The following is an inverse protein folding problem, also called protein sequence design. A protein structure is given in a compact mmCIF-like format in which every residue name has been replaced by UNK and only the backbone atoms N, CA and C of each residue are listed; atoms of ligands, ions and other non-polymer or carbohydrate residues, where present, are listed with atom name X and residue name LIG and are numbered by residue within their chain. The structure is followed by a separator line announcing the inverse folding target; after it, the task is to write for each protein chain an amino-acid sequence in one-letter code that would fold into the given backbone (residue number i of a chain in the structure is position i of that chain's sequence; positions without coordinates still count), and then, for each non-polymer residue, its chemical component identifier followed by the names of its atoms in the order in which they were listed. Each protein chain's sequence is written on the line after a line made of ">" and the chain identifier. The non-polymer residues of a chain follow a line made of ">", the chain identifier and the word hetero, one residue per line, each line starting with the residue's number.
data_IF_476876257820
#
_entry.id   IF_476876257820
#
_cell.length_a   1.000
_cell.length_b   1.000
_cell.length_c   1.000
_cell.angle_alpha   90.00
_cell.angle_beta   90.00
_cell.angle_gamma   90.00
#
_symmetry.space_group_name_H-M   'P 1'
#
loop_
_entity.id
_entity.type
_entity.pdbx_description
1 polymer ?
#
# COMPACT_ATOMS: atom_id res chain seq x y z
N UNK A 1 -15.37 9.54 -6.28
CA UNK A 1 -14.64 9.09 -7.08
C UNK A 1 -13.67 10.64 -8.03
N UNK A 2 -12.52 9.81 -7.60
CA UNK A 2 -11.26 11.32 -8.18
C UNK A 2 -10.51 10.05 -9.52
N UNK A 3 -9.93 10.63 -10.22
CA UNK A 3 -8.83 9.87 -11.55
C UNK A 3 -8.08 10.25 -11.59
N UNK A 4 -6.99 9.99 -12.03
CA UNK A 4 -5.78 10.28 -12.69
C UNK A 4 -5.93 10.13 -14.00
N UNK A 5 -4.88 10.77 -14.67
CA UNK A 5 -4.69 10.78 -16.50
C UNK A 5 -3.27 10.72 -16.96
N UNK A 6 -3.29 10.40 -17.93
CA UNK A 6 -2.29 10.47 -18.91
C UNK A 6 -2.50 11.07 -19.99
N UNK A 7 -2.33 12.55 -20.31
CA UNK A 7 -3.03 13.13 -21.51
C UNK A 7 -4.57 12.68 -21.26
N UNK A 8 -5.18 12.40 -22.11
CA UNK A 8 -6.43 12.30 -22.46
C UNK A 8 -7.12 10.76 -21.61
N UNK A 9 -6.13 9.98 -21.71
CA UNK A 9 -6.18 8.48 -21.07
C UNK A 9 -6.44 8.58 -19.21
N UNK A 10 -7.60 7.79 -18.74
CA UNK A 10 -7.89 7.65 -17.39
C UNK A 10 -7.21 6.28 -17.24
N UNK A 11 -5.78 6.71 -16.25
CA UNK A 11 -5.25 5.40 -16.14
C UNK A 11 -5.19 4.49 -14.51
N UNK A 12 -6.17 5.51 -13.68
CA UNK A 12 -6.39 4.99 -12.22
C UNK A 12 -7.62 5.50 -11.97
N UNK A 13 -8.34 5.06 -11.13
CA UNK A 13 -9.93 5.84 -10.39
C UNK A 13 -9.09 5.36 -8.78
N UNK A 14 -9.46 6.32 -8.15
CA UNK A 14 -8.80 6.73 -6.56
C UNK A 14 -10.33 6.47 -5.58
N UNK A 15 -10.57 5.47 -5.15
CA UNK A 15 -12.00 5.66 -4.26
C UNK A 15 -10.99 5.89 -2.96
N UNK A 16 -12.15 6.49 -2.04
CA UNK A 16 -11.77 7.83 -1.00
C UNK A 16 -12.08 6.98 0.47
N UNK A 17 -13.70 6.50 -0.03
CA UNK A 17 -14.32 6.39 1.45
C UNK A 17 -15.27 4.55 0.90
N UNK A 18 -14.48 3.41 0.71
CA UNK A 18 -15.51 2.02 0.19
C UNK A 18 -15.97 2.41 1.65
N UNK A 19 -17.01 1.33 0.97
CA UNK A 19 -18.38 1.12 2.00
C UNK A 19 -18.04 -0.09 2.44
N UNK A 20 -16.97 -0.32 3.18
CA UNK A 20 -16.72 -1.91 3.76
C UNK A 20 -16.57 -2.30 5.05
N UNK A 21 -17.19 -3.60 5.82
CA UNK A 21 -16.57 -4.23 6.82
C UNK A 21 -15.27 -3.81 7.86
N UNK A 22 -15.39 -3.28 8.72
CA UNK A 22 -14.31 -2.72 9.69
C UNK A 22 -13.22 -4.08 9.60
N UNK A 23 -13.61 -5.27 9.47
CA UNK A 23 -12.44 -6.19 9.40
C UNK A 23 -11.42 -6.14 7.81
N UNK A 24 -11.81 -5.70 7.07
CA UNK A 24 -11.22 -5.42 5.92
C UNK A 24 -10.43 -4.17 6.09
N UNK A 25 -10.17 -3.21 6.96
CA UNK A 25 -9.84 -2.06 7.25
C UNK A 25 -9.94 -0.97 6.10
N UNK A 26 -11.17 -0.25 6.10
CA UNK A 26 -11.78 0.59 5.46
C UNK A 26 -10.56 1.47 4.94
N UNK A 27 -9.97 1.76 3.61
CA UNK A 27 -8.97 3.07 3.69
C UNK A 27 -9.32 3.46 2.32
N UNK A 28 -8.76 4.38 1.91
CA UNK A 28 -8.46 5.50 -0.02
C UNK A 28 -7.64 4.05 -0.58
N UNK A 29 -8.02 3.83 -1.72
CA UNK A 29 -6.81 2.52 -2.98
C UNK A 29 -7.35 3.72 -4.18
N UNK A 30 -6.03 2.95 -5.10
CA UNK A 30 -6.12 3.08 -6.65
C UNK A 30 -6.93 1.65 -7.29
N UNK A 31 -8.10 2.03 -7.37
CA UNK A 31 -8.82 0.50 -8.12
C UNK A 31 -9.49 1.06 -9.40
N UNK A 32 -9.91 0.69 -10.27
CA UNK A 32 -8.77 -0.09 -11.00
C UNK A 32 -7.54 0.91 -11.64
N UNK A 33 -6.41 0.66 -11.88
CA UNK A 33 -5.37 1.48 -12.64
C UNK A 33 -5.08 0.33 -13.12
N UNK A 34 -5.03 0.66 -14.77
CA UNK A 34 -4.41 0.16 -16.21
C UNK A 34 -3.26 1.02 -16.71
N UNK A 35 -2.81 -0.06 -17.67
CA UNK A 35 -1.74 0.51 -18.53
C UNK A 35 -2.29 1.81 -19.70
N UNK A 36 -1.43 1.54 -20.76
CA UNK A 36 -1.96 2.95 -21.67
C UNK A 36 -2.52 2.16 -22.46
N UNK A 37 -2.47 1.02 -22.50
CA UNK A 37 -3.50 -0.23 -23.23
C UNK A 37 -4.48 -0.40 -22.95
N UNK A 38 -5.27 -0.39 -21.68
CA UNK A 38 -6.31 -0.52 -21.25
C UNK A 38 -5.91 -1.59 -20.42
N UNK A 39 -4.85 -2.75 -19.75
CA UNK A 39 -4.87 -3.32 -19.17
C UNK A 39 -5.30 -2.66 -17.69
N UNK A 40 -5.97 -3.81 -17.09
CA UNK A 40 -6.10 -3.93 -15.66
C UNK A 40 -4.86 -4.18 -14.74
N UNK A 41 -4.39 -3.40 -14.05
CA UNK A 41 -3.26 -3.73 -13.22
C UNK A 41 -3.46 -3.99 -12.02
N UNK A 42 -4.67 -3.72 -11.30
CA UNK A 42 -4.63 -3.87 -9.69
C UNK A 42 -6.58 -4.70 -9.43
N UNK A 43 -6.23 -5.61 -8.94
CA UNK A 43 -6.76 -6.43 -8.13
C UNK A 43 -7.64 -6.18 -6.60
N UNK A 44 -9.18 -5.92 -6.44
CA UNK A 44 -9.64 -5.77 -5.27
C UNK A 44 -10.78 -7.04 -4.50
N UNK A 45 -10.44 -6.79 -3.33
CA UNK A 45 -12.49 -7.31 -3.01
C UNK A 45 -11.75 -8.84 -3.38
N UNK A 46 -10.48 -9.63 -3.45
CA UNK A 46 -10.67 -10.82 -4.37
C UNK A 46 -11.20 -12.40 -2.87
N UNK A 47 -11.36 -12.90 -3.72
CA UNK A 47 -12.22 -14.13 -2.35
C UNK A 47 -11.06 -14.63 -1.92
N UNK A 48 -10.14 -14.95 -1.84
CA UNK A 48 -8.42 -15.14 -1.09
C UNK A 48 -8.18 -14.48 0.16
N UNK A 49 -8.25 -12.90 -0.10
CA UNK A 49 -7.82 -11.95 0.50
C UNK A 49 -8.88 -10.71 0.09
N UNK A 50 -10.26 -10.53 1.01
CA UNK A 50 -10.83 -9.42 0.84
C UNK A 50 -10.54 -8.15 1.01
N UNK A 51 -9.36 -8.31 2.03
CA UNK A 51 -8.94 -6.98 2.43
C UNK A 51 -7.91 -6.26 1.84
N UNK A 52 -7.25 -7.29 0.40
CA UNK A 52 -6.53 -6.75 -0.33
C UNK A 52 -7.47 -5.66 -1.40
N UNK A 53 -6.67 -4.22 -1.46
CA UNK A 53 -7.45 -2.99 -1.79
C UNK A 53 -6.64 -2.22 -3.13
N UNK A 54 -6.34 -2.85 -4.38
CA UNK A 54 -5.98 -2.20 -5.12
C UNK A 54 -4.35 -1.66 -4.59
N UNK A 55 -4.03 -0.82 -5.38
CA UNK A 55 -2.70 -0.09 -4.68
C UNK A 55 -3.21 1.04 -3.63
N UNK A 56 -2.19 0.84 -1.86
CA UNK A 56 -3.01 1.52 -1.26
C UNK A 56 -1.49 1.41 -0.41
N UNK A 57 -2.23 2.26 0.84
CA UNK A 57 -1.14 2.12 1.98
C UNK A 57 -1.99 1.84 3.08
N UNK A 58 -1.34 0.36 3.77
CA UNK A 58 -1.83 -0.23 5.09
C UNK A 58 -0.77 -1.09 5.61
N UNK A 59 -1.04 -1.17 7.16
CA UNK A 59 -0.22 -2.22 7.90
C UNK A 59 -0.42 -2.97 8.76
N UNK A 60 -0.26 -3.98 9.01
CA UNK A 60 -0.56 -4.94 9.90
C UNK A 60 -0.97 -4.89 11.32
N UNK A 61 0.11 -3.99 11.99
CA UNK A 61 0.20 -3.49 12.96
C UNK A 61 0.64 -2.11 13.61
N UNK A 62 -0.44 -1.33 13.70
CA UNK A 62 0.15 0.18 14.62
C UNK A 62 -0.64 0.02 15.67
N UNK A 63 0.53 0.55 16.36
CA UNK A 63 0.37 -0.07 17.95
C UNK A 63 -0.53 -0.89 18.43
N UNK A 64 -0.74 -1.95 17.94
CA UNK A 64 -1.57 -3.42 18.17
C UNK A 64 -2.98 -3.24 17.28
N UNK A 65 -2.82 -2.14 16.48
CA UNK A 65 -4.18 -2.47 15.90
C UNK A 65 -3.65 -2.74 14.26
N UNK A 66 -4.69 -3.85 13.85
CA UNK A 66 -4.85 -3.87 12.53
C UNK A 66 -5.42 -3.05 11.57
N UNK A 67 -4.77 -2.16 10.42
CA UNK A 67 -4.87 -1.34 9.22
C UNK A 67 -4.92 -1.99 8.61
N UNK A 68 -4.50 -3.37 8.05
CA UNK A 68 -4.14 -3.83 6.76
C UNK A 68 -5.63 -4.93 6.52
N UNK A 69 -6.21 -5.49 7.27
CA UNK A 69 -7.52 -5.91 7.32
C UNK A 69 -7.13 -7.22 7.65
N UNK A 70 -8.07 -8.43 7.70
CA UNK A 70 -8.24 -10.05 7.98
C UNK A 70 -7.66 -10.01 8.87
N UNK A 71 -7.35 -11.68 9.54
CA UNK A 71 -6.49 -11.76 10.90
C UNK A 71 -5.38 -11.47 10.81
N UNK A 72 -4.99 -10.59 12.51
CA UNK A 72 -3.93 -11.08 12.84
C UNK A 72 -3.31 -11.51 13.13
N UNK A 73 -1.62 -11.79 12.95
CA UNK A 73 -0.89 -12.60 13.08
C UNK A 73 -0.63 -12.41 14.70
N UNK A 74 -0.76 -13.72 15.49
CA UNK A 74 -0.62 -13.56 16.98
C UNK A 74 0.28 -14.90 17.15
N UNK A 75 1.17 -15.12 17.85
CA UNK A 75 2.68 -15.63 18.28
C UNK A 75 2.10 -17.17 19.27
N UNK A 76 2.65 -18.16 18.58
CA UNK A 76 2.19 -19.37 19.00
C UNK A 76 0.77 -19.70 18.64
N UNK A 77 0.40 -18.65 17.76
CA UNK A 77 -1.21 -18.38 17.64
C UNK A 77 -1.52 -19.14 16.12
N UNK A 78 -0.70 -18.27 15.50
CA UNK A 78 -1.07 -18.32 14.13
C UNK A 78 -2.41 -17.27 13.52
N UNK A 79 -2.85 -17.06 12.54
CA UNK A 79 -3.55 -16.15 11.97
C UNK A 79 -4.90 -16.21 12.82
N UNK A 80 -5.42 -15.23 13.56
CA UNK A 80 -6.22 -15.14 14.26
C UNK A 80 -7.01 -14.07 13.87
N UNK A 81 -8.81 -14.02 14.16
CA UNK A 81 -9.69 -13.05 13.91
C UNK A 81 -9.44 -12.57 15.32
N UNK A 82 -9.33 -11.20 15.41
CA UNK A 82 -9.32 -10.16 16.59
C UNK A 82 -10.53 -9.14 16.50
N UNK A 83 -11.00 -8.35 17.36
CA UNK A 83 -11.47 -7.35 17.47
C UNK A 83 -10.54 -5.97 17.46
N UNK A 84 -9.36 -5.88 16.86
CA UNK A 84 -8.56 -5.04 16.40
C UNK A 84 -8.32 -4.31 15.04
N UNK A 85 -9.20 -4.05 14.47
CA UNK A 85 -9.36 -3.12 13.11
C UNK A 85 -9.86 -2.25 13.05
N UNK A 86 -8.37 -1.31 12.52
CA UNK A 86 -8.79 -0.02 12.59
C UNK A 86 -9.49 0.77 10.96
N UNK A 87 -8.61 2.36 10.55
CA UNK A 87 -9.67 2.43 9.19
C UNK A 87 -8.29 3.80 9.66
N UNK A 88 -8.35 3.99 7.58
CA UNK A 88 -8.27 5.09 7.39
C UNK A 88 -9.18 6.04 6.59
N UNK A 89 -8.97 7.04 7.06
CA UNK A 89 -10.32 8.44 6.87
C UNK A 89 -9.60 9.23 5.52
N UNK A 90 -10.44 9.49 5.10
CA UNK A 90 -10.07 10.87 4.23
C UNK A 90 -10.91 12.20 5.15
N UNK A 91 -9.82 13.09 5.46
CA UNK A 91 -10.14 14.08 6.16
C UNK A 91 -10.48 15.55 5.29
N UNK A 92 -9.98 15.32 4.06
CA UNK A 92 -9.67 16.37 3.30
C UNK A 92 -9.08 16.65 1.90
N UNK A 93 -9.47 17.59 0.99
CA UNK A 93 -8.52 17.92 -0.12
C UNK A 93 -7.58 19.29 0.32
N UNK A 94 -6.50 19.05 -0.48
CA UNK A 94 -5.37 19.56 -0.28
C UNK A 94 -5.06 20.18 -1.82
N UNK A 95 -4.45 21.80 -2.04
CA UNK A 95 -4.14 21.74 -3.61
C UNK A 95 -3.73 20.90 -3.94
N UNK A 96 -3.81 20.57 -5.46
CA UNK A 96 -3.36 19.29 -5.89
C UNK A 96 -1.21 19.95 -6.42
N UNK A 97 -0.15 18.96 -5.92
CA UNK A 97 1.49 19.65 -6.42
C UNK A 97 1.81 19.82 -7.85
N UNK A 98 0.28 19.24 -8.66
CA UNK A 98 1.27 19.25 -10.35
C UNK A 98 -1.05 19.26 -10.42
N UNK A 99 -0.52 20.13 -11.84
CA UNK A 99 -2.83 20.04 -12.67
C UNK A 99 -2.76 18.06 -12.59
N UNK A 100 -3.81 17.73 -12.64
CA UNK A 100 -4.52 15.97 -12.49
C UNK A 100 -4.23 15.43 -11.42
N UNK A 101 -3.00 15.94 -10.56
CA UNK A 101 -2.37 15.34 -9.60
C UNK A 101 -3.76 15.01 -8.39
N UNK A 102 -3.66 14.36 -7.35
CA UNK A 102 -4.37 14.41 -5.88
C UNK A 102 -3.31 14.66 -5.05
N UNK A 103 -3.37 15.33 -4.07
CA UNK A 103 -2.81 15.64 -2.78
C UNK A 103 -4.84 16.00 -1.50
N UNK A 104 -4.27 14.90 -0.38
CA UNK A 104 -5.18 15.23 0.67
C UNK A 104 -4.59 15.07 2.08
N UNK A 105 -5.65 15.07 3.35
CA UNK A 105 -5.25 14.70 4.33
C UNK A 105 -5.85 13.69 4.70
N UNK A 106 -5.30 12.52 5.22
CA UNK A 106 -5.84 11.50 5.36
C UNK A 106 -5.63 11.28 7.75
N UNK A 107 -6.75 10.54 8.29
CA UNK A 107 -6.13 9.95 9.88
C UNK A 107 -6.32 8.14 9.32
N UNK A 108 -5.42 7.81 10.42
CA UNK A 108 -5.26 6.87 10.69
C UNK A 108 -6.24 6.48 12.02
N UNK A 109 -7.12 5.87 11.99
CA UNK A 109 -8.13 5.67 13.46
C UNK A 109 -7.74 4.07 14.20
N UNK A 110 -7.85 4.04 15.32
CA UNK A 110 -8.48 2.43 15.84
C UNK A 110 -9.41 2.43 15.62
N UNK A 111 -10.14 1.00 15.86
CA UNK A 111 -11.71 0.36 16.17
C UNK A 111 -12.14 1.46 17.18
N UNK A 112 -12.06 2.20 17.75
CA UNK A 112 -12.81 2.85 18.56
C UNK A 112 -12.59 4.39 18.20
N UNK A 113 -12.81 4.80 17.11
CA UNK A 113 -12.43 6.22 15.97
C UNK A 113 -11.01 7.02 16.47
N UNK A 114 -10.16 6.64 17.87
CA UNK A 114 -8.97 7.37 18.14
C UNK A 114 -7.75 7.34 16.93
N UNK A 115 -7.62 8.51 16.98
CA UNK A 115 -6.70 9.28 15.85
C UNK A 115 -4.88 8.96 16.52
N UNK A 116 -4.45 7.38 15.50
CA UNK A 116 -3.19 6.72 15.48
C UNK A 116 -2.16 7.89 14.64
N UNK A 117 -2.41 7.90 14.02
CA UNK A 117 -1.42 9.00 12.98
C UNK A 117 -2.21 9.99 12.22
N UNK A 118 -1.84 11.19 11.49
CA UNK A 118 -2.43 11.63 10.46
C UNK A 118 -1.72 11.44 9.29
N UNK A 119 -2.20 11.49 7.86
CA UNK A 119 -1.36 11.52 6.93
C UNK A 119 -1.45 12.52 5.77
N UNK A 120 -0.62 13.45 4.95
CA UNK A 120 -0.44 14.09 4.06
C UNK A 120 -0.15 13.19 3.03
N UNK A 121 -0.85 12.61 1.61
CA UNK A 121 -0.93 11.97 0.68
C UNK A 121 -0.33 12.80 -0.49
N UNK A 122 0.11 12.69 -1.70
CA UNK A 122 0.01 13.48 -3.09
C UNK A 122 0.57 12.00 -3.82
N UNK A 123 -0.56 12.29 -4.77
CA UNK A 123 -0.66 11.27 -5.82
C UNK A 123 -0.51 11.88 -7.48
N UNK A 124 0.12 10.90 -8.37
CA UNK A 124 0.76 11.67 -9.68
C UNK A 124 0.31 10.79 -10.19
N UNK A 125 0.56 10.97 -12.03
CA UNK A 125 0.35 10.35 -12.90
C UNK A 125 1.18 10.60 -13.75
N UNK A 126 2.26 10.40 -15.00
CA UNK A 126 2.96 10.96 -15.84
C UNK A 126 3.24 10.22 -16.93
N UNK A 127 2.96 10.92 -18.29
CA UNK A 127 3.82 9.71 -19.20
C UNK A 127 5.51 9.41 -18.83
N UNK A 128 5.93 8.29 -19.26
CA UNK A 128 7.11 7.94 -19.36
C UNK A 128 7.29 7.22 -20.47
N UNK A 129 9.09 6.47 -20.82
CA UNK A 129 9.37 5.79 -21.53
C UNK A 129 8.99 4.12 -21.27
N UNK A 130 8.46 3.91 -22.15
CA UNK A 130 7.47 2.75 -22.29
C UNK A 130 5.90 2.21 -21.11
N UNK A 131 5.90 3.62 -21.10
CA UNK A 131 4.13 3.45 -20.01
C UNK A 131 3.72 4.64 -19.79
N UNK A 132 3.38 4.82 -18.37
CA UNK A 132 3.32 5.72 -17.24
C UNK A 132 4.04 5.49 -16.01
N UNK A 133 4.07 6.82 -15.18
CA UNK A 133 4.97 6.62 -13.93
C UNK A 133 3.50 7.01 -13.22
N UNK A 134 3.18 6.36 -11.98
CA UNK A 134 3.02 6.57 -10.94
C UNK A 134 3.59 7.32 -9.81
N UNK A 135 3.44 8.40 -9.50
CA UNK A 135 4.30 8.41 -8.15
C UNK A 135 3.46 8.92 -7.00
N UNK A 136 3.61 7.63 -5.59
CA UNK A 136 2.65 7.57 -4.86
C UNK A 136 3.46 8.65 -3.76
N UNK A 137 3.20 9.73 -3.37
CA UNK A 137 4.17 9.95 -1.81
C UNK A 137 3.16 9.92 -0.75
N UNK A 138 3.37 9.48 0.88
CA UNK A 138 2.39 9.82 1.79
C UNK A 138 3.73 10.38 3.17
N UNK A 139 2.99 11.39 3.87
CA UNK A 139 3.89 11.40 5.11
C UNK A 139 3.20 11.00 6.28
N UNK A 140 3.31 10.65 7.17
CA UNK A 140 2.52 9.93 8.03
C UNK A 140 2.87 10.27 9.40
N UNK A 141 2.47 11.17 10.58
CA UNK A 141 3.14 12.06 11.17
C UNK A 141 2.04 11.74 12.75
N UNK A 142 3.08 11.69 13.87
CA UNK A 142 2.32 11.35 15.05
C UNK A 142 2.01 12.76 15.90
N UNK A 143 0.75 12.47 16.91
CA UNK A 143 0.82 13.64 17.68
C UNK A 143 1.90 13.59 18.59
N UNK A 144 2.15 15.14 19.14
CA UNK A 144 3.32 15.02 20.36
C UNK A 144 2.89 14.21 21.89
N UNK A 145 3.73 13.72 22.27
CA UNK A 145 3.64 13.17 23.24
C UNK A 145 3.34 11.24 23.14
N UNK A 146 2.85 11.16 21.99
CA UNK A 146 2.43 10.06 21.34
C UNK A 146 4.22 9.30 20.24
N UNK A 147 4.23 8.23 21.01
CA UNK A 147 5.25 7.35 19.57
C UNK A 147 4.20 6.01 19.45
N UNK A 148 4.52 6.02 18.22
CA UNK A 148 3.83 4.90 17.22
C UNK A 148 4.73 3.77 16.49
N UNK A 149 4.39 2.76 17.09
CA UNK A 149 5.31 1.56 16.62
C UNK A 149 4.43 1.13 14.93
N UNK A 150 5.30 0.74 13.84
CA UNK A 150 4.37 0.15 12.49
C UNK A 150 5.03 -1.02 12.79
N UNK A 151 4.04 -2.25 12.83
CA UNK A 151 4.90 -3.88 12.53
C UNK A 151 4.28 -4.42 11.64
N UNK A 152 4.98 -5.63 11.24
CA UNK A 152 4.29 -6.64 10.19
C UNK A 152 4.06 -7.93 11.21
N UNK A 153 3.25 -9.10 10.53
CA UNK A 153 3.22 -10.61 10.80
C UNK A 153 5.03 -10.81 11.47
N UNK A 154 6.22 -10.34 10.63
CA UNK A 154 7.32 -10.69 10.72
C UNK A 154 7.39 -10.60 12.18
N UNK A 155 7.40 -9.32 12.51
CA UNK A 155 7.75 -8.79 13.71
C UNK A 155 7.36 -9.60 14.76
N UNK A 156 6.16 -9.88 14.48
CA UNK A 156 5.17 -10.39 15.43
C UNK A 156 5.77 -11.80 15.48
N UNK A 157 6.57 -12.39 14.99
CA UNK A 157 7.20 -14.11 15.46
C UNK A 157 6.67 -14.78 14.61
N UNK A 158 5.78 -13.97 13.26
CA UNK A 158 5.71 -15.38 11.84
C UNK A 158 7.11 -15.56 11.21
N UNK A 159 7.15 -16.86 10.79
CA UNK A 159 8.76 -17.63 10.36
C UNK A 159 8.20 -17.22 8.73
N UNK A 160 9.33 -17.31 7.81
CA UNK A 160 8.82 -17.34 6.37
C UNK A 160 8.83 -15.95 5.86
N UNK A 161 9.30 -14.77 6.35
CA UNK A 161 9.67 -13.45 5.63
C UNK A 161 8.17 -12.43 5.54
N UNK A 162 7.20 -12.91 6.48
CA UNK A 162 5.74 -11.87 6.11
C UNK A 162 6.06 -10.72 6.61
N UNK A 163 6.87 -9.74 6.28
CA UNK A 163 7.41 -8.68 6.56
C UNK A 163 6.14 -7.44 5.74
N UNK A 164 5.18 -8.15 5.34
CA UNK A 164 4.64 -7.34 4.50
C UNK A 164 3.79 -5.65 5.61
N UNK A 165 3.25 -4.75 4.17
CA UNK A 165 2.69 -3.39 5.28
C UNK A 165 3.50 -2.34 4.62
N UNK A 166 2.96 -1.51 4.25
CA UNK A 166 3.30 0.54 3.62
C UNK A 166 2.41 0.11 2.59
N UNK A 167 3.31 0.90 1.62
CA UNK A 167 2.71 0.53 -0.19
C UNK A 167 2.98 -0.34 -0.62
N UNK A 168 1.30 -1.26 -1.12
CA UNK A 168 0.85 -2.42 -1.10
C UNK A 168 -0.04 -2.61 -2.70
N UNK A 169 0.62 -3.10 -3.73
CA UNK A 169 0.14 -3.39 -5.28
C UNK A 169 -0.46 -4.67 -5.04
N UNK A 170 -1.98 -5.11 -4.90
CA UNK A 170 -2.55 -6.41 -4.96
C UNK A 170 -3.04 -6.46 -6.96
N UNK A 171 -1.91 -7.48 -7.70
CA UNK A 171 -2.38 -7.60 -8.91
C UNK A 171 -3.48 -8.51 -9.26
N UNK A 172 -4.13 -8.24 -10.49
CA UNK A 172 -4.78 -9.46 -11.03
C UNK A 172 -4.09 -10.33 -11.56
N UNK A 173 -4.11 -11.64 -11.79
CA UNK A 173 -3.64 -12.53 -12.92
C UNK A 173 -3.44 -13.89 -12.03
N UNK A 174 -2.60 -14.99 -12.93
CA UNK A 174 -2.39 -16.02 -12.45
C UNK A 174 -0.89 -16.59 -12.31
N UNK A 175 -0.13 -15.83 -13.27
CA UNK A 175 1.01 -16.34 -13.22
C UNK A 175 2.27 -14.83 -13.18
N UNK A 176 3.12 -14.85 -12.05
CA UNK A 176 4.40 -13.75 -12.52
C UNK A 176 5.80 -13.90 -12.25
N UNK A 177 6.38 -13.13 -12.68
CA UNK A 177 7.97 -12.88 -12.35
C UNK A 177 8.09 -12.18 -12.43
N UNK A 178 9.59 -12.11 -11.12
CA UNK A 178 10.01 -11.04 -10.51
C UNK A 178 11.52 -10.89 -10.92
N UNK A 179 12.13 -9.92 -11.02
CA UNK A 179 13.82 -9.82 -11.14
C UNK A 179 14.60 -9.93 -9.82
N UNK A 180 13.85 -9.44 -8.62
CA UNK A 180 14.72 -9.46 -7.78
C UNK A 180 13.61 -10.37 -6.54
N UNK A 181 14.46 -11.19 -5.60
CA UNK A 181 13.82 -11.94 -4.63
C UNK A 181 12.81 -11.16 -4.05
N UNK A 182 12.12 -12.28 -3.17
CA UNK A 182 11.64 -11.52 -1.80
C UNK A 182 12.27 -11.50 -0.88
N UNK A 183 12.06 -10.18 -0.43
CA UNK A 183 13.16 -9.36 0.64
C UNK A 183 14.38 -8.70 0.24
N UNK A 184 14.38 -8.54 -1.07
CA UNK A 184 15.33 -7.72 -1.59
C UNK A 184 15.42 -6.21 -1.34
N UNK A 185 16.28 -5.72 -1.15
CA UNK A 185 16.79 -4.33 -0.86
C UNK A 185 17.39 -3.21 -2.48
N UNK A 186 16.71 -3.85 -3.34
CA UNK A 186 17.40 -3.50 -4.55
C UNK A 186 17.11 -2.30 -5.19
N UNK A 187 17.49 -0.86 -5.55
CA UNK A 187 16.46 0.01 -5.81
C UNK A 187 15.58 0.21 -6.49
N UNK A 188 15.27 -0.83 -7.21
CA UNK A 188 13.90 -1.45 -7.92
C UNK A 188 13.89 -3.43 -8.09
N UNK A 189 12.46 -2.95 -8.43
CA UNK A 189 11.74 -4.14 -8.63
C UNK A 189 10.52 -4.31 -9.74
N UNK A 190 10.89 -5.24 -11.01
CA UNK A 190 10.38 -5.31 -11.70
C UNK A 190 8.98 -6.73 -11.68
N UNK A 191 8.04 -6.73 -11.74
CA UNK A 191 7.08 -7.44 -11.75
C UNK A 191 6.13 -7.71 -13.09
N UNK A 192 6.87 -8.63 -13.73
CA UNK A 192 5.98 -8.96 -15.06
C UNK A 192 4.80 -10.01 -14.52
N UNK A 193 3.28 -10.09 -15.11
CA UNK A 193 2.05 -10.77 -15.07
C UNK A 193 1.54 -11.21 -16.62
N UNK A 194 1.51 -12.36 -16.54
CA UNK A 194 0.89 -13.01 -17.51
C UNK A 194 1.29 -13.06 -18.68
N UNK A 195 2.72 -12.40 -18.89
CA UNK A 195 3.31 -11.53 -20.45
C UNK A 195 2.21 -10.41 -20.62
N UNK A 196 1.22 -10.01 -19.79
CA UNK A 196 0.43 -8.98 -20.06
C UNK A 196 1.13 -7.70 -19.82
N UNK A 197 1.24 -7.02 -18.81
CA UNK A 197 1.65 -5.77 -18.44
C UNK A 197 3.36 -6.40 -17.50
N UNK A 198 4.04 -5.11 -17.45
CA UNK A 198 4.93 -5.27 -16.11
C UNK A 198 4.80 -3.93 -15.02
N UNK A 199 5.38 -4.15 -13.87
CA UNK A 199 5.37 -3.20 -12.70
C UNK A 199 6.70 -2.55 -12.69
N UNK A 200 7.34 -1.71 -12.29
CA UNK A 200 8.52 -1.34 -11.83
C UNK A 200 8.30 -0.48 -11.14
N UNK A 201 8.71 -1.29 -10.15
CA UNK A 201 8.51 0.00 -8.35
C UNK A 201 10.01 0.21 -8.05
N UNK A 202 10.23 1.38 -7.39
CA UNK A 202 11.16 2.22 -6.70
C UNK A 202 10.56 3.12 -5.45
N UNK A 203 11.47 3.38 -5.18
CA UNK A 203 11.43 4.22 -3.53
C UNK A 203 11.62 3.51 -2.47
N UNK A 204 12.39 2.07 -1.81
CA UNK A 204 12.52 2.07 -1.00
C UNK A 204 13.54 2.86 -0.03
N UNK A 205 13.35 3.48 1.10
CA UNK A 205 14.18 4.11 2.21
C UNK A 205 14.51 3.28 3.39
N UNK A 206 15.74 3.68 4.07
CA UNK A 206 15.76 3.24 4.68
C UNK A 206 16.23 1.24 5.36
N UNK A 207 15.42 0.78 5.80
CA UNK A 207 15.62 -0.46 6.12
C UNK A 207 14.16 -1.30 5.35
N UNK A 208 13.39 -0.62 4.74
CA UNK A 208 12.66 -1.19 3.95
C UNK A 208 12.59 -2.02 3.40
N UNK A 209 11.92 -3.02 2.42
CA UNK A 209 12.28 -3.78 1.45
C UNK A 209 11.18 -4.70 0.59
N UNK A 210 11.17 -4.83 -0.67
CA UNK A 210 10.54 -5.36 -1.52
C UNK A 210 10.15 -6.65 -1.03
N UNK A 211 8.47 -6.62 -0.64
CA UNK A 211 7.61 -8.09 -0.02
C UNK A 211 6.86 -8.26 -1.54
N UNK A 212 7.98 -9.65 -2.14
CA UNK A 212 7.19 -9.64 -3.69
C UNK A 212 6.33 -10.93 -3.15
N UNK A 213 4.77 -11.48 -3.80
CA UNK A 213 4.24 -12.46 -3.83
C UNK A 213 3.73 -12.93 -5.48
N UNK A 214 4.35 -14.21 -5.50
CA UNK A 214 3.96 -14.79 -6.92
C UNK A 214 3.43 -16.16 -6.94
N UNK A 215 3.28 -16.71 -5.77
CA UNK A 215 2.55 -17.69 -5.32
C UNK A 215 1.11 -17.48 -4.70
N UNK A 216 -0.01 -18.04 -4.92
CA UNK A 216 -1.13 -18.01 -3.99
C UNK A 216 -2.42 -16.51 -4.33
N UNK A 217 -1.35 -15.38 -4.32
CA UNK A 217 -1.78 -14.69 -5.19
C UNK A 217 -0.38 -13.63 -5.29
N UNK A 218 -1.22 -12.48 -6.40
CA UNK A 218 0.44 -11.60 -7.17
C UNK A 218 0.16 -10.35 -6.69
N UNK A 219 1.35 -9.82 -5.48
CA UNK A 219 1.17 -8.53 -5.02
C UNK A 219 2.78 -7.87 -4.43
N UNK A 220 2.99 -7.06 -4.39
CA UNK A 220 4.35 -5.75 -4.40
C UNK A 220 3.93 -5.25 -3.15
N UNK A 221 4.95 -5.06 -1.90
CA UNK A 221 4.99 -4.06 -1.12
C UNK A 221 5.89 -3.23 -0.83
N UNK A 222 6.70 -2.26 -0.21
CA UNK A 222 7.10 -1.24 0.29
C UNK A 222 7.46 -1.93 0.94
N UNK A 223 7.80 -2.77 1.99
CA UNK A 223 7.85 -3.18 3.59
C UNK A 223 8.45 -2.51 4.49
N UNK A 224 7.74 -1.85 5.09
CA UNK A 224 8.03 -0.99 6.02
C UNK A 224 8.40 -1.55 7.39
N UNK A 225 7.93 -2.84 7.79
CA UNK A 225 8.24 -3.44 8.73
C UNK A 225 8.95 -4.55 8.45
N UNK A 226 10.09 -5.11 7.67
CA UNK A 226 10.63 -6.17 7.52
C UNK A 226 10.99 -7.24 8.75
N UNK A 227 12.16 -6.57 9.14
CA UNK A 227 12.57 -7.35 10.46
C UNK A 227 12.39 -7.28 11.49
N UNK A 228 12.28 -5.96 11.78
CA UNK A 228 12.16 -4.87 13.11
C UNK A 228 10.93 -4.31 13.04
N UNK A 229 10.44 -3.69 13.92
CA UNK A 229 9.12 -2.45 13.83
C UNK A 229 9.47 -1.28 13.61
N UNK A 230 8.95 -0.58 13.11
CA UNK A 230 9.43 0.55 12.86
C UNK A 230 8.70 1.79 13.78
N UNK A 231 9.78 2.22 14.22
CA UNK A 231 9.31 3.24 14.96
C UNK A 231 9.28 4.98 14.88
N UNK A 232 7.76 5.57 14.84
CA UNK A 232 8.04 7.13 14.81
C UNK A 232 8.05 7.44 16.00
N UNK A 233 8.25 8.09 16.42
CA UNK A 233 8.75 8.74 17.49
C UNK A 233 7.78 10.07 17.56
N UNK A 234 7.29 10.19 19.38
CA UNK A 234 6.42 11.71 19.28
C UNK A 234 6.79 12.85 19.07
N UNK A 235 5.38 13.52 18.22
CA UNK A 235 5.92 14.46 17.13
C UNK A 235 6.34 14.45 15.41
N UNK A 236 6.91 13.33 15.58
CA UNK A 236 7.94 13.08 14.13
C UNK A 236 7.26 12.44 12.97
N UNK A 237 7.22 12.90 11.75
CA UNK A 237 7.07 12.30 10.40
C UNK A 237 7.50 11.11 9.84
N UNK A 238 7.15 10.02 9.33
CA UNK A 238 7.52 9.36 8.52
C UNK A 238 7.26 9.85 6.79
N UNK A 239 7.96 9.65 6.27
CA UNK A 239 7.44 9.99 4.84
C UNK A 239 8.36 9.19 3.81
N UNK A 240 7.33 8.17 2.77
CA UNK A 240 7.62 7.69 1.50
C UNK A 240 7.57 8.30 0.49
N UNK A 241 7.98 8.05 -0.68
CA UNK A 241 7.63 8.34 -2.17
C UNK A 241 8.38 7.22 -2.86
N UNK A 242 7.09 6.52 -3.17
CA UNK A 242 7.18 5.11 -4.32
C UNK A 242 6.52 5.38 -5.77
N UNK A 243 7.72 5.04 -6.36
CA UNK A 243 7.34 5.30 -8.13
C UNK A 243 7.05 4.20 -8.75
N UNK A 244 6.35 3.85 -9.70
CA UNK A 244 5.85 2.73 -10.25
C UNK A 244 5.63 2.90 -12.07
N UNK A 245 6.53 2.54 -12.74
CA UNK A 245 6.33 2.32 -14.23
C UNK A 245 4.94 1.36 -14.44
N UNK A 246 4.11 1.91 -14.93
CA UNK A 246 3.09 0.88 -15.51
C UNK A 246 3.14 0.68 -16.81
N UNK A 247 3.76 -0.29 -17.18
CA UNK A 247 3.37 -0.78 -18.81
C UNK A 247 3.07 -1.75 -19.50
N UNK A 248 2.21 -1.74 -20.95
CA UNK A 248 1.96 -2.87 -22.09
C UNK A 248 3.11 -3.56 -22.13
N UNK A 249 2.50 -5.02 -22.23
CA UNK A 249 4.24 -6.12 -23.13
C UNK A 249 3.12 -6.69 -24.15
#
# INVERSE_FOLDING_TARGET
>A
MSVLRVGDTVVATYVIDPPLDIRLAPRPYLHPVRTLGGTVVTDELCFDHPWHLGASVAIADVNGWNLWGGRTFVRDQGYTWLDDHGTIRHDGWLPATVPGGLSEKLRWCDGHDRTLLTERRSITAAAAPGGWELSFRYAVTTAPGLEVSLGSPATNGRTGEAGYGGFFWRCPGEHAVADEPHGSAAESVTLTVDDKYALTFRGLSGADRWFIRTEGYIGVCAALAWEKPLVVPAGETLSRHVRVLVADL
#
